data_IF_954741308628
#
_entry.id   IF_954741308628
#
_cell.length_a   1.000
_cell.length_b   1.000
_cell.length_c   1.000
_cell.angle_alpha   90.00
_cell.angle_beta   90.00
_cell.angle_gamma   90.00
#
_symmetry.space_group_name_H-M   'P 1'
#
loop_
_entity.id
_entity.type
_entity.pdbx_description
1 polymer ?
#
# COMPACT_ATOMS: atom_id res chain seq x y z
N UNK A 1 -11.73 19.20 59.82
CA UNK A 1 -11.01 20.38 60.60
C UNK A 1 -10.30 21.00 59.11
N UNK A 2 -10.88 22.62 58.84
CA UNK A 2 -10.54 23.70 58.28
C UNK A 2 -9.81 23.40 56.99
N UNK A 3 -10.34 24.18 56.05
CA UNK A 3 -9.31 24.44 54.98
C UNK A 3 -9.48 26.06 55.46
N UNK A 4 -8.48 26.58 54.90
CA UNK A 4 -8.39 28.35 54.44
C UNK A 4 -8.16 28.55 52.98
N UNK A 5 -9.66 29.53 52.89
CA UNK A 5 -9.25 30.26 51.38
C UNK A 5 -8.51 31.31 51.64
N UNK A 6 -7.68 31.61 50.60
CA UNK A 6 -7.11 32.69 50.00
C UNK A 6 -8.14 33.63 48.71
N UNK A 7 -8.33 34.85 49.36
CA UNK A 7 -8.57 35.85 48.55
C UNK A 7 -7.27 36.51 47.99
N UNK A 8 -7.93 36.61 46.54
CA UNK A 8 -7.18 37.67 45.78
C UNK A 8 -7.54 39.13 45.37
N UNK A 9 -6.35 39.98 46.44
CA UNK A 9 -7.04 41.37 46.16
C UNK A 9 -6.87 42.43 44.86
N UNK A 10 -8.04 42.94 44.07
CA UNK A 10 -7.79 43.56 42.88
C UNK A 10 -6.90 44.91 43.80
N UNK A 11 -6.28 44.97 42.73
CA UNK A 11 -5.36 46.93 43.20
C UNK A 11 -6.07 47.36 41.78
N UNK A 12 -6.68 48.63 41.92
CA UNK A 12 -7.23 49.85 40.71
C UNK A 12 -5.96 50.81 41.29
N UNK A 13 -5.27 51.01 39.57
CA UNK A 13 -4.27 52.50 40.29
C UNK A 13 -5.11 53.05 39.02
N UNK A 14 -5.46 53.84 38.68
CA UNK A 14 -6.01 54.88 37.50
C UNK A 14 -4.84 56.32 37.38
N UNK A 15 -4.39 56.38 36.67
CA UNK A 15 -3.67 57.77 36.06
C UNK A 15 -3.18 57.98 35.09
N UNK A 16 -3.30 58.53 34.35
CA UNK A 16 -2.25 58.85 33.12
C UNK A 16 -3.18 59.56 31.62
N UNK A 17 -3.65 61.12 31.60
CA UNK A 17 -3.81 61.08 30.11
C UNK A 17 -2.65 61.39 29.30
N UNK A 18 -2.21 60.68 28.42
CA UNK A 18 -1.74 61.04 27.27
C UNK A 18 -2.39 60.74 26.06
N UNK A 19 -2.45 62.13 25.02
CA UNK A 19 -3.16 62.51 24.23
C UNK A 19 -2.29 61.77 22.97
N UNK A 20 -2.37 61.01 21.92
CA UNK A 20 -1.84 60.83 20.95
C UNK A 20 -2.30 61.29 19.60
N UNK A 21 -1.78 61.80 18.69
CA UNK A 21 -2.02 62.63 17.59
C UNK A 21 -2.20 61.64 16.80
N UNK A 22 -3.47 60.91 15.78
CA UNK A 22 -3.74 60.54 14.94
C UNK A 22 -3.18 60.65 13.80
N UNK A 23 -2.13 60.65 13.21
CA UNK A 23 -1.50 60.61 11.81
C UNK A 23 -2.53 59.37 11.04
N UNK A 24 -2.34 60.11 9.16
CA UNK A 24 -3.80 59.43 8.59
C UNK A 24 -3.57 57.76 8.41
N UNK A 25 -4.06 56.67 8.27
CA UNK A 25 -4.31 55.71 8.23
C UNK A 25 -3.65 55.55 6.92
N UNK A 26 -2.76 54.70 6.50
CA UNK A 26 -2.67 54.01 5.06
C UNK A 26 -3.69 53.29 4.65
N UNK A 27 -3.62 53.70 3.38
CA UNK A 27 -5.01 53.00 2.57
C UNK A 27 -4.57 51.61 2.50
N UNK A 28 -5.68 50.73 2.68
CA UNK A 28 -5.59 49.57 2.42
C UNK A 28 -5.04 49.05 0.72
N UNK A 29 -4.02 48.49 1.07
CA UNK A 29 -4.02 47.75 -0.53
C UNK A 29 -4.71 46.92 -0.80
N UNK A 30 -5.33 47.13 -2.15
CA UNK A 30 -6.21 45.88 -2.60
C UNK A 30 -5.39 44.59 -2.71
N UNK A 31 -5.79 43.67 -1.75
CA UNK A 31 -5.35 42.54 -2.04
C UNK A 31 -5.23 41.84 -4.00
N UNK A 32 -4.55 41.71 -4.31
CA UNK A 32 -4.11 41.29 -5.08
C UNK A 32 -4.99 39.75 -5.02
N UNK A 33 -6.50 39.50 -5.31
CA UNK A 33 -6.94 38.29 -5.52
C UNK A 33 -5.56 36.98 -6.24
N UNK A 34 -5.56 35.82 -5.71
CA UNK A 34 -4.89 34.94 -6.37
C UNK A 34 -5.79 34.35 -7.63
N UNK A 35 -5.47 34.81 -8.64
CA UNK A 35 -6.33 34.07 -9.59
C UNK A 35 -6.53 32.90 -9.58
N UNK A 36 -7.44 32.32 -8.90
CA UNK A 36 -7.88 30.55 -9.16
C UNK A 36 -7.92 30.84 -10.41
N UNK A 37 -6.80 28.99 -10.83
CA UNK A 37 -6.52 28.84 -11.85
C UNK A 37 -7.90 28.12 -12.08
N UNK A 38 -8.15 28.74 -13.40
CA UNK A 38 -9.95 28.40 -13.69
C UNK A 38 -9.53 26.73 -14.28
N UNK A 39 -9.80 25.55 -13.66
CA UNK A 39 -9.82 24.49 -13.71
C UNK A 39 -10.70 24.02 -15.28
N UNK A 40 -10.31 24.27 -15.95
CA UNK A 40 -11.11 23.62 -17.36
C UNK A 40 -11.77 21.95 -17.41
N UNK A 41 -13.28 22.24 -17.03
CA UNK A 41 -13.34 20.49 -17.41
C UNK A 41 -13.57 20.35 -18.43
N UNK A 42 -12.94 20.63 -19.67
CA UNK A 42 -13.23 20.07 -20.83
C UNK A 42 -12.21 18.34 -21.10
N UNK A 43 -11.01 18.51 -20.13
CA UNK A 43 -10.27 17.76 -20.33
C UNK A 43 -10.76 16.62 -19.48
N UNK A 44 -11.75 16.40 -18.76
CA UNK A 44 -12.90 15.17 -17.91
C UNK A 44 -13.72 14.98 -18.85
N UNK A 45 -13.83 15.44 -19.83
CA UNK A 45 -15.28 14.90 -20.66
C UNK A 45 -14.67 13.75 -21.85
N UNK A 46 -14.75 12.74 -21.74
CA UNK A 46 -14.31 11.82 -22.77
C UNK A 46 -15.51 10.53 -23.25
N UNK A 47 -15.89 10.75 -24.62
CA UNK A 47 -16.52 9.57 -25.13
C UNK A 47 -16.29 8.39 -24.75
N UNK A 48 -16.94 7.58 -24.70
CA UNK A 48 -16.07 5.79 -24.46
C UNK A 48 -15.99 5.57 -25.86
N UNK A 49 -14.49 5.23 -26.04
CA UNK A 49 -13.85 4.31 -27.41
C UNK A 49 -14.95 2.82 -27.43
N UNK A 50 -14.70 2.72 -28.45
CA UNK A 50 -15.27 1.15 -29.02
C UNK A 50 -15.06 0.56 -28.43
N UNK A 51 -15.51 -0.46 -27.73
CA UNK A 51 -14.84 -1.76 -26.93
C UNK A 51 -14.24 -2.70 -28.09
N UNK A 52 -12.54 -2.50 -28.12
CA UNK A 52 -11.88 -3.29 -28.94
C UNK A 52 -11.99 -4.69 -28.40
N UNK A 53 -11.91 -5.66 -28.99
CA UNK A 53 -12.20 -7.46 -28.08
C UNK A 53 -10.40 -7.28 -27.65
N UNK A 54 -10.12 -7.60 -26.21
CA UNK A 54 -8.77 -8.43 -25.89
C UNK A 54 -8.65 -9.42 -26.66
N UNK A 55 -7.59 -9.80 -27.22
CA UNK A 55 -6.86 -11.13 -27.13
C UNK A 55 -7.36 -11.80 -26.21
N UNK A 56 -7.83 -12.70 -26.34
CA UNK A 56 -7.93 -13.74 -25.13
C UNK A 56 -6.25 -14.28 -24.86
N UNK A 57 -5.94 -13.90 -23.46
CA UNK A 57 -5.14 -14.40 -22.94
C UNK A 57 -4.94 -16.17 -23.07
N UNK A 58 -4.00 -16.91 -23.49
CA UNK A 58 -3.57 -18.51 -23.34
C UNK A 58 -2.39 -18.98 -22.18
N UNK A 59 -2.63 -19.10 -21.18
CA UNK A 59 -2.03 -19.01 -20.39
C UNK A 59 -1.05 -20.87 -20.90
N UNK A 60 0.35 -20.30 -20.45
CA UNK A 60 1.17 -21.44 -20.85
C UNK A 60 1.22 -22.81 -19.86
N UNK A 61 0.62 -22.53 -18.63
CA UNK A 61 0.69 -23.25 -17.45
C UNK A 61 -0.98 -23.78 -17.10
N UNK A 62 -1.14 -24.60 -16.21
CA UNK A 62 -1.83 -24.74 -15.40
C UNK A 62 -1.24 -24.42 -14.01
N UNK A 63 -1.44 -24.77 -12.87
CA UNK A 63 -1.58 -24.46 -11.33
C UNK A 63 -1.03 -25.40 -11.02
N UNK A 64 -1.29 -26.85 -11.50
CA UNK A 64 -1.22 -28.39 -11.58
C UNK A 64 0.64 -28.48 -12.14
N UNK A 65 0.90 -27.63 -13.55
CA UNK A 65 2.08 -27.93 -14.09
C UNK A 65 3.21 -27.68 -13.04
N UNK A 66 3.07 -26.05 -11.98
CA UNK A 66 3.69 -25.76 -11.32
C UNK A 66 4.59 -26.37 -10.34
N UNK A 67 5.99 -26.94 -9.86
CA UNK A 67 6.78 -27.42 -9.09
C UNK A 67 6.15 -27.04 -7.54
N UNK A 68 5.24 -27.27 -6.72
CA UNK A 68 4.63 -26.89 -5.46
C UNK A 68 4.77 -28.14 -4.82
N UNK A 69 4.34 -28.18 -3.24
CA UNK A 69 4.39 -28.87 -2.95
C UNK A 69 2.42 -29.65 -2.48
N UNK A 70 2.64 -30.77 -2.60
CA UNK A 70 1.57 -31.73 -2.64
C UNK A 70 -0.07 -30.86 -2.15
N UNK A 71 0.60 -30.44 -0.86
CA UNK A 71 -0.27 -30.06 0.33
C UNK A 71 -1.22 -28.30 -0.16
N UNK A 72 0.17 -27.78 -0.57
CA UNK A 72 -0.30 -26.43 -1.44
C UNK A 72 -0.87 -26.74 -2.67
N UNK A 73 -0.94 -27.68 -3.83
CA UNK A 73 -1.69 -27.99 -4.53
C UNK A 73 -3.14 -28.10 -3.98
N UNK A 74 -3.39 -28.89 -3.61
CA UNK A 74 -4.67 -29.08 -2.63
C UNK A 74 -5.66 -27.90 -2.22
N UNK A 75 -4.57 -27.24 -1.76
CA UNK A 75 -5.31 -25.62 -0.98
C UNK A 75 -5.83 -25.17 -1.89
N UNK A 76 -4.89 -25.00 -3.25
CA UNK A 76 -5.33 -24.23 -4.38
C UNK A 76 -6.42 -24.65 -5.38
N UNK A 77 -6.36 -26.08 -5.49
CA UNK A 77 -7.09 -26.62 -6.08
C UNK A 77 -8.63 -26.24 -5.21
N UNK A 78 -8.52 -26.62 -3.77
CA UNK A 78 -9.65 -25.94 -3.54
C UNK A 78 -10.35 -24.64 -3.04
N UNK A 79 -9.54 -23.71 -3.93
CA UNK A 79 -10.01 -22.42 -3.96
C UNK A 79 -10.62 -21.69 -5.68
N UNK A 80 -10.42 -23.12 -6.12
CA UNK A 80 -11.04 -23.09 -7.59
C UNK A 80 -9.96 -22.39 -8.53
N UNK A 81 -8.39 -22.42 -8.01
CA UNK A 81 -7.50 -22.36 -9.19
C UNK A 81 -7.00 -23.18 -10.18
N UNK A 82 -7.71 -22.75 -10.91
CA UNK A 82 -7.09 -24.02 -12.19
C UNK A 82 -6.08 -23.51 -12.97
N UNK A 83 -6.40 -22.27 -13.95
CA UNK A 83 -5.75 -21.64 -14.96
C UNK A 83 -5.29 -20.30 -14.02
N UNK A 84 -3.90 -20.26 -14.28
CA UNK A 84 -3.49 -18.79 -13.51
C UNK A 84 -3.45 -17.99 -14.44
N UNK A 85 -3.60 -16.84 -13.96
CA UNK A 85 -4.09 -15.30 -14.21
C UNK A 85 -2.51 -15.24 -15.20
N UNK A 86 -2.36 -13.68 -16.32
CA UNK A 86 -1.63 -13.45 -17.14
C UNK A 86 0.05 -13.35 -15.96
N UNK A 87 -0.45 -12.26 -15.10
CA UNK A 87 0.66 -12.16 -14.28
C UNK A 87 1.26 -12.86 -13.18
N UNK A 88 0.12 -14.52 -12.72
CA UNK A 88 0.16 -15.83 -12.46
C UNK A 88 1.77 -16.52 -13.15
N UNK A 89 0.74 -16.45 -14.29
CA UNK A 89 1.51 -17.71 -15.07
C UNK A 89 3.01 -17.52 -15.65
N UNK A 90 3.27 -15.76 -15.87
CA UNK A 90 4.68 -15.05 -16.16
C UNK A 90 5.45 -14.79 -15.03
N UNK A 91 4.96 -14.98 -13.51
CA UNK A 91 5.66 -14.40 -12.39
C UNK A 91 6.47 -15.64 -11.69
N UNK A 92 5.32 -16.92 -11.65
CA UNK A 92 5.18 -17.09 -10.03
C UNK A 92 6.70 -18.62 -11.03
N UNK A 93 7.12 -18.98 -12.14
CA UNK A 93 8.14 -19.66 -12.64
C UNK A 93 9.29 -18.90 -12.00
N UNK A 94 9.71 -17.98 -12.64
CA UNK A 94 10.67 -16.62 -11.87
C UNK A 94 10.94 -17.02 -10.72
N UNK A 95 9.53 -16.33 -9.75
CA UNK A 95 9.78 -16.57 -8.36
C UNK A 95 9.93 -17.83 -7.59
N UNK A 96 9.45 -19.26 -8.25
CA UNK A 96 10.26 -20.41 -8.02
C UNK A 96 11.40 -20.85 -7.96
N UNK A 97 12.30 -20.37 -9.00
CA UNK A 97 13.67 -20.38 -9.28
C UNK A 97 14.60 -18.91 -8.34
N UNK A 98 13.99 -18.57 -8.12
CA UNK A 98 14.12 -17.58 -6.47
C UNK A 98 14.60 -16.03 -7.37
N UNK A 99 14.38 -16.03 -8.07
CA UNK A 99 14.74 -14.55 -9.41
C UNK A 99 13.96 -13.39 -8.22
N UNK A 100 14.41 -12.39 -8.42
CA UNK A 100 13.91 -11.17 -8.14
C UNK A 100 12.89 -11.01 -9.10
N UNK A 101 11.69 -10.52 -8.70
CA UNK A 101 10.43 -10.28 -10.06
C UNK A 101 10.13 -8.55 -9.76
N UNK A 102 9.81 -7.94 -10.70
CA UNK A 102 8.95 -6.64 -10.95
C UNK A 102 7.21 -7.22 -11.74
N UNK A 103 6.40 -7.19 -10.78
CA UNK A 103 5.45 -7.40 -11.70
C UNK A 103 4.31 -6.16 -11.41
N UNK A 104 4.02 -5.54 -13.01
CA UNK A 104 3.38 -4.27 -13.30
C UNK A 104 2.15 -5.05 -13.84
N UNK A 105 0.91 -4.41 -12.85
CA UNK A 105 -1.02 -5.06 -13.05
C UNK A 105 -1.56 -4.18 -12.17
N UNK A 106 -2.25 -3.84 -12.63
CA UNK A 106 -3.33 -3.18 -11.67
C UNK A 106 -3.97 -3.90 -10.56
N UNK A 107 -4.93 -3.82 -9.50
CA UNK A 107 -5.87 -4.14 -8.91
C UNK A 107 -6.55 -5.26 -9.78
N UNK A 108 -6.70 -6.53 -8.49
CA UNK A 108 -7.75 -7.11 -8.91
C UNK A 108 -7.17 -8.52 -10.20
N UNK A 109 -6.05 -8.44 -10.51
CA UNK A 109 -5.46 -8.91 -11.65
C UNK A 109 -4.59 -10.29 -10.96
N UNK A 110 -4.74 -10.57 -9.16
CA UNK A 110 -3.81 -12.34 -8.85
C UNK A 110 -2.91 -11.77 -8.89
N UNK A 111 -2.38 -10.79 -8.37
CA UNK A 111 -0.90 -10.16 -7.89
C UNK A 111 -0.57 -10.85 -6.69
N UNK A 112 -1.42 -11.01 -5.37
CA UNK A 112 -1.47 -11.57 -4.27
C UNK A 112 -1.14 -12.84 -4.08
N UNK A 113 -1.96 -14.02 -5.24
CA UNK A 113 -1.68 -15.42 -5.08
C UNK A 113 -0.60 -15.58 -5.82
N UNK A 114 0.29 -14.54 -6.76
CA UNK A 114 1.22 -14.63 -7.82
C UNK A 114 2.23 -14.92 -6.70
N UNK A 115 2.48 -14.44 -5.72
CA UNK A 115 3.96 -13.45 -4.66
C UNK A 115 3.05 -14.92 -3.74
N UNK A 116 2.04 -15.35 -3.73
CA UNK A 116 2.28 -15.78 -2.13
C UNK A 116 2.44 -17.44 -2.26
N UNK A 117 1.90 -18.27 -3.42
CA UNK A 117 2.00 -19.41 -3.74
C UNK A 117 3.67 -19.71 -3.69
N UNK A 118 4.21 -19.30 -4.35
CA UNK A 118 5.93 -19.84 -5.03
C UNK A 118 6.50 -19.09 -3.31
N UNK A 119 6.30 -17.97 -2.48
CA UNK A 119 6.76 -17.50 -0.88
C UNK A 119 6.71 -18.69 -0.01
N UNK A 120 5.08 -18.95 -0.32
CA UNK A 120 4.65 -20.54 1.01
C UNK A 120 5.38 -21.97 0.76
N UNK A 121 5.46 -22.06 -0.71
CA UNK A 121 6.69 -23.38 -0.81
C UNK A 121 8.16 -23.06 -0.97
N UNK A 122 8.25 -21.87 -0.56
CA UNK A 122 9.82 -21.78 -0.21
C UNK A 122 9.98 -22.12 0.76
N UNK A 123 8.86 -21.59 1.83
CA UNK A 123 9.06 -21.92 3.50
C UNK A 123 8.67 -23.31 3.52
N UNK A 124 7.74 -24.09 2.93
CA UNK A 124 7.50 -25.25 2.58
C UNK A 124 9.02 -26.55 2.81
N UNK A 125 9.61 -26.04 1.91
CA UNK A 125 10.95 -26.58 1.49
C UNK A 125 11.79 -25.98 2.15
N UNK A 126 11.73 -25.33 2.70
CA UNK A 126 12.85 -24.35 3.97
C UNK A 126 12.19 -23.81 5.18
N UNK A 127 12.02 -24.60 6.33
CA UNK A 127 11.02 -23.90 7.60
C UNK A 127 11.67 -22.60 8.07
N UNK A 128 13.26 -22.56 7.97
CA UNK A 128 14.37 -21.67 8.65
C UNK A 128 13.80 -20.36 7.80
N UNK A 129 12.94 -20.58 6.55
CA UNK A 129 13.45 -19.33 5.57
C UNK A 129 12.10 -18.37 5.90
N UNK A 130 12.55 -16.65 6.04
CA UNK A 130 11.38 -15.59 6.53
C UNK A 130 10.78 -15.03 5.69
N UNK A 131 9.69 -14.59 5.53
CA UNK A 131 9.18 -13.42 4.46
C UNK A 131 8.76 -12.44 5.10
N UNK A 132 9.02 -11.24 4.70
CA UNK A 132 7.91 -9.74 4.89
C UNK A 132 7.55 -9.54 3.82
N UNK A 133 6.27 -8.79 4.01
CA UNK A 133 5.04 -8.15 2.85
C UNK A 133 4.62 -7.07 3.47
N UNK A 134 5.18 -5.97 2.53
CA UNK A 134 4.78 -4.60 3.10
C UNK A 134 3.64 -4.27 2.23
N UNK A 135 2.44 -3.65 2.89
CA UNK A 135 0.95 -3.57 1.92
C UNK A 135 0.69 -1.93 2.23
N UNK A 136 0.63 -0.36 1.71
CA UNK A 136 0.25 0.77 1.66
C UNK A 136 -1.24 0.82 2.97
N UNK A 137 -1.48 -0.22 3.14
CA UNK A 137 -3.04 0.08 4.12
C UNK A 137 -3.29 -1.02 4.87
N UNK A 138 -4.24 -1.21 5.81
CA UNK A 138 -4.34 -1.94 6.92
C UNK A 138 -5.05 -3.18 6.25
N UNK A 139 -5.99 -2.38 5.29
CA UNK A 139 -6.94 -3.33 4.75
C UNK A 139 -6.34 -4.09 3.92
N UNK A 140 -5.04 -4.03 3.30
CA UNK A 140 -4.92 -4.93 1.89
C UNK A 140 -3.84 -5.86 3.05
N UNK A 141 -3.38 -5.48 4.02
CA UNK A 141 -2.38 -6.41 5.02
C UNK A 141 -3.17 -7.34 5.66
N UNK A 142 -4.58 -6.67 6.12
CA UNK A 142 -5.13 -8.17 6.69
C UNK A 142 -5.58 -8.94 5.24
N UNK A 143 -6.37 -8.15 4.03
CA UNK A 143 -6.63 -9.50 2.71
C UNK A 143 -5.39 -10.36 2.48
N UNK A 144 -3.83 -10.33 2.22
CA UNK A 144 -2.90 -10.56 2.17
C UNK A 144 -2.71 -11.39 3.12
N UNK A 145 -3.22 -11.43 4.39
CA UNK A 145 -3.14 -12.20 5.72
C UNK A 145 -4.31 -12.89 5.25
N UNK A 146 -5.28 -13.21 5.50
CA UNK A 146 -6.27 -13.89 4.95
C UNK A 146 -6.14 -14.84 3.99
N UNK A 147 -6.07 -14.59 2.71
CA UNK A 147 -5.51 -15.26 1.91
C UNK A 147 -4.20 -15.82 1.96
N UNK A 148 -3.09 -15.73 2.44
CA UNK A 148 -2.06 -16.46 2.89
C UNK A 148 -2.37 -17.80 3.91
N UNK A 149 -3.47 -17.15 4.96
CA UNK A 149 -4.35 -18.40 5.97
C UNK A 149 -4.68 -19.53 5.04
N UNK A 150 -5.46 -19.26 4.09
CA UNK A 150 -6.66 -20.40 2.93
C UNK A 150 -5.49 -20.82 2.50
N UNK A 151 -4.30 -20.41 1.28
CA UNK A 151 -2.86 -21.01 1.09
C UNK A 151 -2.31 -21.93 1.88
N UNK A 152 -2.09 -21.61 3.18
CA UNK A 152 -1.33 -22.42 4.20
C UNK A 152 -2.20 -23.46 5.63
N UNK A 153 -3.32 -23.07 4.69
CA UNK A 153 -3.61 -24.55 6.03
C UNK A 153 -3.93 -25.75 5.75
N UNK A 154 -3.35 -25.99 7.32
CA UNK A 154 -3.15 -26.97 7.74
C UNK A 154 -1.66 -27.23 7.36
N UNK A 155 -0.81 -26.59 7.23
CA UNK A 155 0.93 -26.67 6.67
C UNK A 155 2.01 -26.25 7.99
N UNK A 156 1.59 -25.96 9.28
CA UNK A 156 2.28 -25.31 10.52
C UNK A 156 3.09 -23.89 10.21
N UNK A 157 2.64 -23.31 9.08
CA UNK A 157 3.20 -22.29 9.03
C UNK A 157 2.61 -20.90 9.01
N UNK A 158 3.19 -20.02 10.00
CA UNK A 158 2.39 -18.95 10.97
C UNK A 158 2.86 -17.74 10.48
N UNK A 159 1.96 -16.84 10.29
CA UNK A 159 2.24 -15.45 10.00
C UNK A 159 1.44 -14.54 11.37
N UNK A 160 2.39 -13.19 11.17
CA UNK A 160 2.05 -12.06 12.11
C UNK A 160 1.85 -11.37 11.05
N UNK A 161 1.30 -10.37 11.57
CA UNK A 161 0.30 -9.18 11.19
C UNK A 161 0.65 -7.84 12.13
N UNK A 162 1.55 -7.00 11.23
CA UNK A 162 1.82 -5.49 11.88
C UNK A 162 1.27 -4.85 11.13
N UNK A 163 -0.41 -4.00 11.89
CA UNK A 163 -1.07 -2.67 11.61
C UNK A 163 -1.19 -1.77 12.57
N UNK A 164 -1.29 -0.48 12.37
CA UNK A 164 -1.55 0.28 13.39
C UNK A 164 -3.27 -0.01 14.08
N UNK A 165 -3.25 0.71 14.61
CA UNK A 165 -4.80 0.44 15.19
C UNK A 165 -4.74 -0.79 16.15
N UNK A 166 -4.61 -1.99 15.91
CA UNK A 166 -4.46 -3.03 17.11
C UNK A 166 -3.69 -2.75 18.29
N UNK A 167 -3.72 -3.43 19.47
CA UNK A 167 -2.99 -3.38 20.64
C UNK A 167 -1.68 -3.50 20.09
N UNK A 168 -0.86 -3.09 20.52
CA UNK A 168 0.92 -3.51 20.22
C UNK A 168 1.25 -4.30 20.66
N UNK A 169 0.88 -4.54 22.22
CA UNK A 169 1.04 -5.78 23.17
C UNK A 169 0.67 -7.16 22.53
N UNK A 170 0.05 -7.31 21.79
CA UNK A 170 -0.57 -8.61 20.83
C UNK A 170 0.14 -8.83 20.00
N UNK A 171 0.47 -8.16 19.40
CA UNK A 171 1.65 -8.18 18.29
C UNK A 171 2.89 -8.63 18.58
N UNK A 172 3.42 -7.85 19.36
CA UNK A 172 4.70 -8.18 19.93
C UNK A 172 4.64 -9.44 20.55
N UNK A 173 3.53 -10.12 21.61
CA UNK A 173 3.90 -11.91 22.17
C UNK A 173 3.55 -12.43 20.54
N UNK A 174 3.24 -11.89 19.18
CA UNK A 174 3.01 -12.99 18.26
C UNK A 174 4.32 -13.31 17.59
N UNK A 175 5.34 -12.10 17.79
CA UNK A 175 6.77 -11.88 17.23
C UNK A 175 7.77 -12.95 18.10
N UNK A 176 7.01 -13.07 19.28
CA UNK A 176 7.79 -14.01 20.44
C UNK A 176 7.72 -15.40 20.15
N UNK A 177 6.87 -15.72 19.22
CA UNK A 177 6.54 -16.73 19.02
C UNK A 177 7.09 -17.76 18.13
N UNK A 178 6.99 -18.82 17.34
CA UNK A 178 7.49 -19.25 16.25
C UNK A 178 6.37 -18.48 14.60
N UNK A 179 7.42 -17.85 13.86
CA UNK A 179 6.72 -17.23 12.18
C UNK A 179 7.50 -17.54 11.14
N UNK A 180 7.13 -16.92 9.89
CA UNK A 180 7.72 -17.73 9.07
C UNK A 180 7.51 -15.94 8.06
N UNK A 181 6.02 -15.77 8.22
CA UNK A 181 5.66 -14.48 7.63
C UNK A 181 5.27 -13.63 8.50
N UNK A 182 5.83 -12.12 7.81
CA UNK A 182 5.26 -10.65 8.50
C UNK A 182 4.54 -9.95 7.68
N UNK A 183 3.45 -9.90 7.44
CA UNK A 183 2.51 -8.96 6.80
C UNK A 183 2.31 -7.69 7.46
N UNK A 184 2.08 -6.18 7.05
CA UNK A 184 1.94 -5.38 7.84
C UNK A 184 2.36 -3.66 6.94
N UNK A 185 2.02 -3.06 7.59
CA UNK A 185 2.19 -1.51 7.10
C UNK A 185 3.15 -1.10 7.49
N UNK A 186 4.01 -0.56 7.07
CA UNK A 186 5.30 0.29 7.16
C UNK A 186 5.18 1.07 8.29
N UNK A 187 4.34 1.79 8.93
CA UNK A 187 4.43 2.67 10.10
C UNK A 187 4.92 1.99 11.24
N UNK A 188 3.72 0.47 11.27
CA UNK A 188 3.97 -0.40 12.48
C UNK A 188 5.09 -1.38 12.36
N UNK A 189 5.69 -1.56 11.22
CA UNK A 189 6.66 -2.33 11.07
C UNK A 189 7.82 -1.31 11.60
N UNK A 190 7.84 -0.32 11.09
CA UNK A 190 9.11 0.76 11.80
C UNK A 190 9.29 0.59 12.88
N UNK A 191 8.44 0.37 13.61
CA UNK A 191 7.54 0.64 15.28
C UNK A 191 8.48 -0.75 15.79
N UNK A 192 8.08 -1.82 15.28
CA UNK A 192 8.14 -2.84 16.03
C UNK A 192 10.14 -3.01 15.59
N UNK A 193 10.37 -2.68 14.84
CA UNK A 193 12.09 -2.37 14.56
C UNK A 193 12.73 -1.91 15.42
N UNK A 194 12.03 -0.28 15.61
CA UNK A 194 13.02 0.57 16.57
C UNK A 194 12.68 -0.02 18.35
N UNK A 195 11.59 -0.96 18.51
CA UNK A 195 11.44 -1.10 19.59
C UNK A 195 12.13 -2.64 19.83
N UNK A 196 13.33 -2.52 18.95
CA UNK A 196 13.63 -4.08 18.80
C UNK A 196 13.02 -5.18 18.72
N UNK A 197 11.95 -5.73 18.43
CA UNK A 197 10.75 -7.07 18.46
C UNK A 197 11.25 -7.20 17.23
N UNK A 198 11.23 -6.89 15.80
CA UNK A 198 11.38 -6.80 14.86
C UNK A 198 13.11 -6.79 14.12
N UNK A 199 13.58 -7.46 13.68
CA UNK A 199 15.13 -7.73 12.99
C UNK A 199 14.22 -8.25 11.62
N UNK A 200 14.83 -7.39 10.56
CA UNK A 200 14.97 -7.62 8.91
C UNK A 200 16.35 -8.09 8.58
N UNK A 201 17.46 -8.56 9.23
CA UNK A 201 18.50 -9.41 8.63
C UNK A 201 17.99 -10.65 8.90
N UNK A 202 17.00 -11.09 9.83
CA UNK A 202 16.79 -12.54 9.31
C UNK A 202 15.85 -13.16 8.10
N UNK A 203 15.49 -12.12 7.38
CA UNK A 203 14.63 -12.32 6.11
C UNK A 203 15.08 -12.69 4.94
N UNK A 204 14.53 -13.57 4.10
CA UNK A 204 15.56 -14.13 3.20
C UNK A 204 14.35 -13.86 1.98
N UNK A 205 13.16 -13.46 2.21
CA UNK A 205 12.56 -13.08 0.99
C UNK A 205 11.64 -11.92 1.55
N UNK A 206 11.36 -10.49 0.46
CA UNK A 206 10.86 -9.45 0.84
C UNK A 206 10.01 -9.38 -0.47
N UNK A 207 8.65 -8.66 0.15
CA UNK A 207 7.81 -8.45 -1.45
C UNK A 207 7.29 -6.60 -0.86
N UNK A 208 7.04 -5.63 -1.85
CA UNK A 208 6.57 -4.15 -1.57
C UNK A 208 5.31 -4.71 -2.65
N UNK A 209 3.66 -4.71 -1.82
CA UNK A 209 2.63 -4.72 -2.64
C UNK A 209 2.07 -2.94 -2.75
N UNK A 210 1.67 -3.06 -4.08
CA UNK A 210 1.19 -1.45 -4.53
C UNK A 210 2.04 -0.30 -3.84
N UNK A 211 3.36 -0.53 -4.25
CA UNK A 211 4.08 -0.14 -4.13
C UNK A 211 4.41 1.75 -4.42
N UNK A 212 3.73 1.76 -5.64
CA UNK A 212 3.35 3.39 -5.94
C UNK A 212 1.98 4.07 -4.89
N UNK A 213 1.42 3.17 -4.40
CA UNK A 213 0.91 4.09 -3.50
C UNK A 213 1.45 3.79 -2.11
N UNK A 214 2.28 3.12 -2.12
CA UNK A 214 2.96 3.68 -0.91
C UNK A 214 3.85 4.62 -0.64
N UNK A 215 4.56 4.91 -2.29
CA UNK A 215 5.05 6.56 -2.34
C UNK A 215 3.77 7.55 -2.32
N UNK A 216 2.74 7.17 -2.74
CA UNK A 216 1.58 8.63 -2.71
C UNK A 216 1.63 8.33 -1.18
N UNK A 217 1.43 7.76 -0.18
CA UNK A 217 0.69 8.06 0.99
C UNK A 217 2.07 8.47 1.49
N UNK A 218 3.58 8.52 1.21
CA UNK A 218 4.71 9.08 1.81
C UNK A 218 5.50 8.12 2.56
N UNK A 219 5.50 6.53 2.29
CA UNK A 219 6.46 6.11 3.26
C UNK A 219 7.53 5.57 2.46
N UNK A 220 7.93 6.27 1.42
CA UNK A 220 9.19 6.02 0.42
C UNK A 220 10.62 6.12 1.35
N UNK A 221 10.36 6.85 2.44
CA UNK A 221 11.85 7.01 3.30
C UNK A 221 11.63 5.74 4.47
N UNK A 222 10.17 5.26 4.64
CA UNK A 222 10.74 4.12 5.93
C UNK A 222 10.91 3.17 4.50
N UNK A 223 10.25 2.54 3.47
CA UNK A 223 10.97 1.68 2.56
C UNK A 223 11.97 1.53 2.03
N UNK A 224 13.22 2.94 2.46
CA UNK A 224 14.43 2.85 2.08
C UNK A 224 15.01 2.11 3.36
N UNK A 225 14.57 2.90 4.31
CA UNK A 225 14.97 2.20 5.47
C UNK A 225 14.76 0.57 5.78
N UNK A 226 14.10 0.07 5.33
CA UNK A 226 14.15 -1.55 5.30
C UNK A 226 14.74 -2.01 4.76
N UNK A 227 15.40 -1.53 3.33
CA UNK A 227 15.79 -2.28 2.10
C UNK A 227 17.45 -1.93 3.11
N UNK A 228 17.86 -1.11 3.82
CA UNK A 228 19.25 -1.08 4.05
C UNK A 228 19.49 -1.74 5.53
N UNK A 229 18.30 -2.02 5.98
CA UNK A 229 18.55 -3.45 7.33
C UNK A 229 18.37 -4.94 6.59
N UNK A 230 17.83 -5.00 5.63
CA UNK A 230 17.68 -6.40 4.73
C UNK A 230 19.11 -6.74 4.38
N UNK A 231 19.21 -8.44 4.55
CA UNK A 231 20.15 -9.24 3.90
C UNK A 231 20.30 -8.41 2.41
N UNK A 232 21.79 -8.23 2.01
CA UNK A 232 21.95 -8.29 0.65
C UNK A 232 21.33 -9.44 0.13
N UNK A 233 21.78 -10.61 0.50
CA UNK A 233 21.32 -11.86 -0.35
C UNK A 233 20.04 -12.42 0.13
N UNK A 234 18.97 -12.04 -0.63
CA UNK A 234 17.80 -11.54 -0.56
C UNK A 234 16.45 -12.11 -1.75
N UNK A 235 15.61 -12.69 -1.79
CA UNK A 235 14.87 -12.67 -3.02
C UNK A 235 13.54 -11.31 -2.34
N UNK A 236 13.85 -10.32 -3.83
CA UNK A 236 13.09 -8.85 -3.66
C UNK A 236 11.97 -9.26 -4.99
N UNK A 237 10.24 -8.89 -3.97
CA UNK A 237 9.34 -9.07 -4.74
C UNK A 237 8.81 -7.76 -5.08
N UNK A 238 8.60 -7.16 -6.37
CA UNK A 238 7.94 -5.60 -6.27
C UNK A 238 6.85 -5.72 -7.15
N UNK A 239 5.81 -5.15 -6.50
CA UNK A 239 4.50 -5.12 -7.52
C UNK A 239 4.18 -3.87 -7.51
N UNK A 240 3.18 -3.10 -8.58
CA UNK A 240 2.91 -2.20 -8.63
C UNK A 240 1.77 -1.91 -10.08
N UNK A 241 0.85 -0.64 -9.93
CA UNK A 241 -0.12 -0.73 -10.88
C UNK A 241 1.09 0.28 -12.72
N UNK A 242 1.59 1.04 -11.39
CA UNK A 242 2.41 2.16 -12.80
C UNK A 242 4.21 1.77 -11.50
N UNK A 243 4.84 2.42 -12.62
CA UNK A 243 6.12 3.25 -12.22
C UNK A 243 6.96 4.25 -12.55
N UNK A 244 6.94 5.29 -12.22
CA UNK A 244 7.10 6.67 -11.76
C UNK A 244 8.78 7.02 -11.44
N UNK A 245 8.98 7.87 -11.43
CA UNK A 245 10.10 8.71 -10.98
C UNK A 245 10.31 8.61 -9.64
N UNK A 246 9.57 8.39 -8.80
CA UNK A 246 9.71 7.95 -6.96
C UNK A 246 9.78 6.44 -7.19
N UNK A 247 9.09 5.76 -7.61
CA UNK A 247 8.89 4.33 -7.33
C UNK A 247 10.10 3.24 -8.25
N UNK A 248 10.85 4.39 -9.73
CA UNK A 248 12.33 3.89 -9.93
C UNK A 248 13.27 3.94 -8.73
N UNK A 249 13.53 5.21 -8.27
CA UNK A 249 13.80 5.26 -7.46
C UNK A 249 13.87 4.03 -6.08
N UNK A 250 13.06 3.75 -5.84
CA UNK A 250 13.04 2.29 -4.99
C UNK A 250 13.80 1.49 -5.31
N UNK A 251 12.98 0.87 -6.82
CA UNK A 251 13.45 0.23 -7.42
C UNK A 251 14.83 -0.03 -7.77
N UNK A 252 15.80 0.85 -8.15
CA UNK A 252 17.13 0.45 -8.03
C UNK A 252 17.72 0.21 -7.41
N UNK A 253 17.17 0.09 -5.78
CA UNK A 253 17.96 -0.33 -5.07
C UNK A 253 17.02 -1.61 -4.03
N UNK A 254 15.97 -2.03 -4.86
CA UNK A 254 15.22 -3.17 -3.38
C UNK A 254 15.36 -3.99 -4.63
N UNK A 255 15.81 -4.57 -5.98
CA UNK A 255 16.00 -5.74 -6.82
C UNK A 255 17.17 -5.63 -7.64
N UNK A 256 17.82 -6.86 -7.79
CA UNK A 256 18.61 -7.21 -8.40
C UNK A 256 18.30 -8.60 -9.73
N UNK A 257 19.00 -8.05 -10.63
CA UNK A 257 18.69 -8.77 -11.94
C UNK A 257 16.88 -9.29 -12.34
N UNK A 258 15.94 -8.51 -12.11
CA UNK A 258 14.87 -8.98 -12.07
C UNK A 258 14.69 -9.53 -12.85
N UNK A 259 13.29 -10.58 -13.29
CA UNK A 259 12.40 -10.39 -14.33
C UNK A 259 11.77 -9.24 -14.01
N UNK A 260 11.24 -8.53 -15.56
CA UNK A 260 10.11 -8.21 -15.17
C UNK A 260 8.84 -8.23 -15.77
N UNK A 261 7.56 -8.46 -15.18
CA UNK A 261 6.80 -8.88 -16.09
C UNK A 261 5.69 -7.41 -16.04
N UNK A 262 4.81 -7.44 -17.13
CA UNK A 262 3.73 -6.36 -17.32
C UNK A 262 2.59 -6.92 -17.84
N UNK A 263 1.96 -7.11 -17.32
CA UNK A 263 0.24 -7.08 -17.59
C UNK A 263 -0.38 -5.85 -17.80
N UNK A 264 -0.46 -5.53 -19.02
CA UNK A 264 -1.23 -4.52 -19.55
C UNK A 264 -3.02 -4.98 -19.76
N UNK A 265 -3.57 -4.21 -18.65
CA UNK A 265 -4.74 -4.25 -18.51
C UNK A 265 -4.79 -3.02 -19.28
N UNK A 266 -5.96 -2.91 -20.16
CA UNK A 266 -6.55 -1.59 -21.03
C UNK A 266 -7.05 -0.80 -19.75
N UNK A 267 -6.84 0.56 -19.51
CA UNK A 267 -7.70 1.46 -18.51
C UNK A 267 -9.48 1.15 -18.50
N UNK A 268 -9.68 0.41 -18.23
CA UNK A 268 -11.40 0.58 -18.38
C UNK A 268 -11.90 2.17 -18.57
N UNK A 269 -11.08 2.85 -17.68
CA UNK A 269 -11.58 4.43 -18.03
C UNK A 269 -11.85 4.96 -19.50
N UNK A 270 -10.78 4.14 -20.76
CA UNK A 270 -11.07 4.63 -22.24
C UNK A 270 -12.59 3.87 -22.38
N UNK A 271 -13.43 3.05 -22.13
CA UNK A 271 -14.66 2.55 -21.99
C UNK A 271 -15.70 2.82 -21.22
N UNK A 272 -15.52 4.42 -20.37
CA UNK A 272 -16.31 4.63 -19.65
C UNK A 272 -16.66 5.77 -20.24
N UNK A 273 -18.06 6.07 -20.48
CA UNK A 273 -18.43 7.66 -21.08
C UNK A 273 -18.32 8.48 -19.73
N UNK A 274 -17.25 9.78 -19.39
CA UNK A 274 -17.13 10.98 -18.42
C UNK A 274 -17.67 12.00 -18.80
N UNK A 275 -18.79 12.46 -17.77
CA UNK A 275 -19.36 13.94 -18.35
C UNK A 275 -18.95 14.40 -17.18
N UNK A 276 -19.10 15.91 -17.18
CA UNK A 276 -18.89 17.31 -15.96
C UNK A 276 -19.89 17.92 -16.18
N UNK A 277 -20.69 17.73 -14.68
CA UNK A 277 -21.50 18.64 -14.50
C UNK A 277 -21.23 20.00 -13.43
N UNK A 278 -21.69 20.63 -14.53
CA UNK A 278 -21.54 22.22 -13.32
C UNK A 278 -22.49 22.43 -12.32
N UNK A 279 -21.99 22.20 -11.12
CA UNK A 279 -22.79 22.89 -10.03
C UNK A 279 -23.18 24.34 -9.97
N UNK A 280 -24.42 24.64 -9.95
CA UNK A 280 -23.98 26.82 -9.36
C UNK A 280 -23.94 26.86 -7.69
N UNK A 281 -24.05 25.92 -7.04
CA UNK A 281 -24.05 26.05 -5.58
C UNK A 281 -23.58 24.98 -4.75
N UNK A 282 -23.02 24.61 -4.17
CA UNK A 282 -22.41 23.31 -3.16
C UNK A 282 -23.78 23.20 -2.55
N UNK A 283 -25.00 23.62 -1.99
CA UNK A 283 -25.93 23.51 -1.43
C UNK A 283 -27.04 22.55 -2.49
N UNK A 284 -27.05 22.92 -3.73
CA UNK A 284 -27.89 22.45 -4.55
C UNK A 284 -26.99 20.83 -5.47
N UNK A 285 -25.71 21.09 -5.00
CA UNK A 285 -24.81 19.24 -5.39
C UNK A 285 -25.81 18.21 -5.30
N UNK A 286 -26.45 18.09 -3.94
CA UNK A 286 -27.37 16.81 -3.85
C UNK A 286 -28.71 16.53 -4.38
N UNK A 287 -29.29 17.59 -5.04
CA UNK A 287 -30.76 18.22 -5.39
C UNK A 287 -30.09 17.88 -7.11
N UNK A 288 -29.10 18.49 -7.83
CA UNK A 288 -28.79 18.05 -8.92
C UNK A 288 -28.17 16.64 -9.03
N UNK A 289 -27.75 15.85 -7.98
CA UNK A 289 -27.37 14.56 -8.26
C UNK A 289 -28.56 13.77 -8.01
N UNK A 290 -29.86 14.07 -7.46
CA UNK A 290 -30.85 13.44 -8.14
C UNK A 290 -31.72 13.31 -9.06
N UNK A 291 -31.45 14.56 -10.13
CA UNK A 291 -31.91 14.48 -10.83
C UNK A 291 -31.51 13.96 -12.21
N UNK A 292 -29.94 13.63 -11.86
CA UNK A 292 -29.39 12.36 -12.72
C UNK A 292 -29.52 11.23 -13.06
#
# INVERSE_FOLDING_TARGET
MNRPYYKKQRNNNNSGRGGYNRGPRPAFGQSNGRKMSTFNPSHLVSEAKEFVPQEVFVPTHQFADFDLDTRLKLNINAKNYVTPTPIQDQAIPAMLEGRDVIGIANTGTGKTAAFLIPLIDKVLKNRNKKVIILAPTRELAVQIRDEFEEFSRGMSIYSVLLIGGVKSFRQKQELRREFNFVIGTPGRVKDMIKERQLRLDQFDSVVLDEADHMVDIGFIHDVKFFISLLPHNRQSLFFSATIDGKVKEILASFVQNPVTVSVKTHDTVDAIEQDVIKVESQNKKIDQLHDL
#
